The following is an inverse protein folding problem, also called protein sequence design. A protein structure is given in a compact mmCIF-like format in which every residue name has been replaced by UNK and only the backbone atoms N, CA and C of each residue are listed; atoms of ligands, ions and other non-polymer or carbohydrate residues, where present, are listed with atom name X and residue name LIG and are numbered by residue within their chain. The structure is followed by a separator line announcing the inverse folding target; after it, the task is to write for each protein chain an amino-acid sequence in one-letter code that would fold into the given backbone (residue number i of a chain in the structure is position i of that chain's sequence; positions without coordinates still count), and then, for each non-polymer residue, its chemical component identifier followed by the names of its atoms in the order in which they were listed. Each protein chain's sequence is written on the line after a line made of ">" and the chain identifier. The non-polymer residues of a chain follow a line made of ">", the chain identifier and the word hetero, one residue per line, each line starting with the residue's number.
data_IF_579185738618
#
_entry.id   IF_579185738618
#
_cell.length_a   1.000
_cell.length_b   1.000
_cell.length_c   1.000
_cell.angle_alpha   90.00
_cell.angle_beta   90.00
_cell.angle_gamma   90.00
#
_symmetry.space_group_name_H-M   'P 1'
#
loop_
_entity.id
_entity.type
_entity.pdbx_description
1 polymer ?
#
# COMPACT_ATOMS: atom_id res chain seq x y z
N UNK A 1 -1.75 -31.54 40.37
CA UNK A 1 -0.59 -31.38 39.60
C UNK A 1 -0.43 -32.68 38.81
N UNK A 2 -1.25 -32.50 37.18
CA UNK A 2 -1.13 -33.22 35.95
C UNK A 2 0.21 -33.58 35.74
N UNK A 3 0.14 -34.95 35.30
CA UNK A 3 1.55 -35.34 34.83
C UNK A 3 2.19 -34.67 33.83
N UNK A 4 2.47 -34.14 33.35
CA UNK A 4 2.06 -33.59 31.68
C UNK A 4 2.73 -34.43 30.62
N UNK A 5 2.47 -35.20 29.78
CA UNK A 5 2.89 -36.33 28.84
C UNK A 5 3.77 -35.71 27.78
N UNK A 6 5.13 -36.03 27.55
CA UNK A 6 5.80 -35.18 26.85
C UNK A 6 5.89 -36.08 25.16
N UNK A 7 5.86 -35.67 24.27
CA UNK A 7 5.64 -36.12 22.87
C UNK A 7 6.54 -35.44 21.81
N UNK A 8 7.07 -36.22 20.91
CA UNK A 8 7.89 -35.67 20.23
C UNK A 8 7.34 -35.58 19.02
N UNK A 9 7.52 -34.60 17.85
CA UNK A 9 6.63 -34.41 16.59
C UNK A 9 7.71 -33.73 15.75
N UNK A 10 7.46 -34.92 14.55
CA UNK A 10 8.74 -34.66 13.39
C UNK A 10 7.47 -34.67 11.80
N UNK A 11 8.55 -35.33 10.74
CA UNK A 11 8.42 -35.52 10.04
C UNK A 11 7.49 -37.18 10.06
N UNK A 12 8.31 -37.99 10.68
CA UNK A 12 7.57 -39.04 11.06
C UNK A 12 5.90 -39.73 12.15
N UNK A 13 5.62 -38.07 11.77
CA UNK A 13 4.34 -38.10 13.01
C UNK A 13 4.94 -37.73 14.50
N UNK A 14 3.95 -38.15 15.30
CA UNK A 14 3.73 -38.26 16.86
C UNK A 14 4.10 -39.33 17.16
N UNK A 15 5.70 -38.87 18.60
CA UNK A 15 6.10 -40.15 19.18
C UNK A 15 6.48 -40.18 20.49
N UNK A 16 6.23 -41.03 21.62
CA UNK A 16 6.80 -40.73 22.80
C UNK A 16 8.03 -40.84 22.88
N UNK A 17 8.77 -41.60 22.43
CA UNK A 17 10.36 -42.07 22.20
C UNK A 17 11.14 -42.10 20.43
N UNK A 18 11.80 -41.12 20.38
CA UNK A 18 12.68 -41.51 19.05
C UNK A 18 13.86 -41.85 19.52
N UNK A 19 14.16 -43.26 18.48
CA UNK A 19 15.57 -43.80 18.63
C UNK A 19 17.28 -42.65 17.88
N UNK A 20 17.71 -42.30 18.29
CA UNK A 20 19.04 -41.62 17.90
C UNK A 20 18.93 -42.20 16.88
N UNK A 21 19.36 -43.50 16.35
CA UNK A 21 19.77 -44.10 15.25
C UNK A 21 18.78 -43.47 14.02
N UNK A 22 17.45 -43.06 14.04
CA UNK A 22 16.63 -42.98 13.34
C UNK A 22 16.03 -41.45 13.45
N UNK A 23 16.48 -40.47 14.17
CA UNK A 23 16.28 -39.65 14.15
C UNK A 23 16.57 -38.35 13.17
N UNK A 24 17.84 -38.63 12.38
CA UNK A 24 17.85 -38.18 10.97
C UNK A 24 16.60 -38.37 10.07
N UNK A 25 16.28 -39.40 9.81
CA UNK A 25 14.80 -39.54 8.86
C UNK A 25 13.51 -38.61 9.76
N UNK A 26 13.34 -38.87 10.99
CA UNK A 26 12.16 -38.17 12.20
C UNK A 26 11.59 -36.95 12.16
N UNK A 27 12.54 -36.23 12.09
CA UNK A 27 12.96 -34.29 12.29
C UNK A 27 12.59 -34.08 10.46
N UNK A 28 12.06 -33.26 10.66
CA UNK A 28 11.64 -31.79 9.75
C UNK A 28 13.17 -31.65 9.15
N UNK A 29 13.15 -31.76 7.85
CA UNK A 29 14.78 -31.61 7.24
C UNK A 29 14.19 -30.11 5.99
N UNK A 30 15.16 -29.13 6.45
CA UNK A 30 15.55 -28.27 5.66
C UNK A 30 17.04 -28.18 5.10
N UNK A 31 17.05 -28.65 3.70
CA UNK A 31 18.04 -29.24 3.24
C UNK A 31 19.23 -28.40 2.89
N UNK A 32 19.15 -27.28 2.42
CA UNK A 32 19.70 -26.36 2.28
C UNK A 32 19.11 -24.63 2.24
N UNK A 33 19.35 -23.99 3.31
CA UNK A 33 19.68 -22.31 3.13
C UNK A 33 20.31 -21.58 1.77
N UNK A 34 19.38 -21.17 0.86
CA UNK A 34 19.84 -20.49 0.04
C UNK A 34 19.21 -19.18 0.14
N UNK A 35 19.91 -18.12 0.36
CA UNK A 35 19.95 -16.74 0.69
C UNK A 35 19.96 -16.32 -0.22
N UNK A 36 18.65 -15.41 -1.28
CA UNK A 36 19.19 -13.99 -1.92
C UNK A 36 18.52 -13.17 -1.52
N UNK A 37 19.56 -11.89 -1.57
CA UNK A 37 19.08 -10.35 -0.56
C UNK A 37 17.88 -9.97 -1.57
N UNK A 38 16.88 -10.54 -2.22
CA UNK A 38 15.92 -10.47 -3.14
C UNK A 38 14.74 -11.10 -1.91
N UNK A 39 14.63 -11.70 -1.38
CA UNK A 39 13.67 -12.26 -0.23
C UNK A 39 13.74 -11.10 0.70
N UNK A 40 14.68 -10.49 1.46
CA UNK A 40 14.34 -9.39 1.79
C UNK A 40 13.02 -8.50 1.61
N UNK A 41 12.52 -7.85 2.43
CA UNK A 41 11.70 -6.85 2.50
C UNK A 41 12.38 -5.45 2.35
N UNK A 42 12.06 -4.59 2.00
CA UNK A 42 12.65 -3.55 1.85
C UNK A 42 12.82 -2.76 2.86
N UNK A 43 14.13 -1.88 3.22
CA UNK A 43 14.51 -1.56 4.53
C UNK A 43 13.55 -0.17 5.23
N UNK A 44 13.68 0.45 3.81
CA UNK A 44 12.61 1.19 4.08
C UNK A 44 10.93 1.31 4.34
N UNK A 45 10.69 0.20 3.50
CA UNK A 45 9.18 -0.03 4.12
C UNK A 45 8.65 -0.73 5.62
N UNK A 46 10.18 -1.29 6.14
CA UNK A 46 9.60 -1.31 7.75
C UNK A 46 9.51 -0.79 8.83
N UNK A 47 10.27 0.70 8.50
CA UNK A 47 9.95 1.95 8.68
C UNK A 47 9.31 2.85 8.29
N UNK A 48 8.31 2.38 7.62
CA UNK A 48 7.46 3.41 6.53
C UNK A 48 6.10 3.80 7.62
N UNK A 49 5.99 5.22 8.05
CA UNK A 49 4.35 5.41 8.31
C UNK A 49 3.39 5.78 7.10
N UNK A 50 2.81 5.00 6.61
CA UNK A 50 2.36 5.10 5.66
C UNK A 50 0.30 5.65 5.38
N UNK A 51 0.53 6.89 4.40
CA UNK A 51 -1.00 7.29 4.59
C UNK A 51 -1.55 7.38 3.24
N UNK A 52 -2.62 6.46 3.10
CA UNK A 52 -3.71 6.17 2.13
C UNK A 52 -4.44 7.62 1.92
N UNK A 53 -4.11 8.15 0.57
CA UNK A 53 -4.82 9.15 0.09
C UNK A 53 -5.71 8.67 -1.24
N UNK A 54 -7.02 9.21 -0.88
CA UNK A 54 -7.92 8.36 -2.12
C UNK A 54 -8.14 10.34 -2.83
N UNK A 55 -7.47 10.51 -3.84
CA UNK A 55 -7.06 11.18 -4.79
C UNK A 55 -8.24 12.56 -4.89
N UNK A 56 -9.59 11.47 -5.18
CA UNK A 56 -11.26 12.19 -5.40
C UNK A 56 -11.57 13.51 -4.54
N UNK A 57 -11.03 13.23 -3.25
CA UNK A 57 -11.57 13.95 -2.08
C UNK A 57 -10.17 13.87 -0.88
N UNK A 58 -9.31 13.51 -1.36
CA UNK A 58 -7.98 14.55 -0.18
C UNK A 58 -8.32 16.34 0.05
N UNK A 59 -7.80 16.65 -1.49
CA UNK A 59 -7.96 18.10 -1.69
C UNK A 59 -8.18 18.53 -3.16
N UNK A 60 -9.20 20.03 -3.63
CA UNK A 60 -9.40 20.17 -5.13
C UNK A 60 -8.38 21.36 -4.91
N UNK A 61 -7.36 21.37 -5.46
CA UNK A 61 -6.08 22.32 -5.83
C UNK A 61 -6.71 22.87 -7.03
N UNK A 62 -6.80 21.94 -8.37
CA UNK A 62 -7.45 23.00 -9.49
C UNK A 62 -8.87 22.38 -9.46
N UNK A 63 -9.18 23.79 -9.39
CA UNK A 63 -10.98 23.56 -9.84
C UNK A 63 -11.05 23.34 -11.56
N UNK A 64 -9.87 23.93 -12.27
CA UNK A 64 -10.25 23.71 -13.77
C UNK A 64 -10.13 22.82 -14.39
N UNK A 65 -9.35 21.61 -13.74
CA UNK A 65 -10.00 20.32 -13.93
C UNK A 65 -10.81 19.35 -13.32
N UNK A 66 -11.91 20.39 -12.64
CA UNK A 66 -12.78 19.47 -11.92
C UNK A 66 -13.89 18.51 -13.63
N UNK A 67 -14.10 17.57 -13.02
CA UNK A 67 -15.60 16.76 -13.31
C UNK A 67 -16.57 17.25 -13.86
N UNK A 68 -17.49 17.46 -14.53
CA UNK A 68 -18.56 17.46 -14.70
C UNK A 68 -19.53 17.81 -13.42
N UNK A 69 -20.51 17.70 -12.83
CA UNK A 69 -21.30 18.08 -11.69
C UNK A 69 -20.13 17.37 -10.27
N UNK A 70 -19.37 18.38 -10.01
CA UNK A 70 -18.69 18.55 -8.71
C UNK A 70 -20.17 18.75 -7.85
N UNK A 71 -19.96 18.45 -7.14
CA UNK A 71 -20.61 18.50 -5.37
C UNK A 71 -19.48 19.54 -4.47
N UNK A 72 -20.71 20.12 -3.70
CA UNK A 72 -19.94 21.39 -2.87
C UNK A 72 -18.88 20.30 -1.79
N UNK A 73 -17.34 20.50 -1.75
CA UNK A 73 -16.99 20.53 -0.96
C UNK A 73 -17.31 19.68 0.38
N UNK A 74 -17.36 18.38 1.06
CA UNK A 74 -17.54 18.03 1.97
C UNK A 74 -18.83 17.99 2.57
N UNK A 75 -19.91 16.88 1.19
CA UNK A 75 -20.87 16.84 1.68
C UNK A 75 -20.89 15.04 1.49
N UNK A 76 -21.77 14.85 1.90
CA UNK A 76 -22.14 13.05 1.86
C UNK A 76 -21.89 12.97 0.80
N UNK A 77 -20.94 11.28 0.40
CA UNK A 77 -20.65 11.51 -0.82
C UNK A 77 -21.87 9.84 -1.03
N UNK A 78 -21.90 10.42 -2.32
CA UNK A 78 -22.48 8.78 -3.18
C UNK A 78 -21.93 8.11 -4.13
N UNK A 79 -21.91 7.27 -4.05
CA UNK A 79 -21.36 6.59 -5.14
C UNK A 79 -20.72 6.57 -6.17
N UNK A 80 -21.12 7.59 -7.27
CA UNK A 80 -20.86 8.29 -8.13
C UNK A 80 -20.86 9.96 -8.38
N UNK A 81 -20.57 10.43 -7.12
CA UNK A 81 -20.42 11.50 -6.88
C UNK A 81 -18.91 12.22 -6.84
N UNK A 82 -18.77 13.06 -7.93
CA UNK A 82 -17.53 14.00 -7.63
C UNK A 82 -17.26 15.41 -6.98
N UNK A 83 -16.15 15.72 -6.25
CA UNK A 83 -15.54 17.10 -5.86
C UNK A 83 -14.40 17.75 -5.93
N UNK A 84 -14.08 16.91 -7.04
CA UNK A 84 -12.74 17.58 -8.00
C UNK A 84 -11.56 17.42 -6.95
N UNK A 85 -11.38 16.84 -6.21
CA UNK A 85 -9.68 15.96 -5.32
C UNK A 85 -8.92 15.73 -6.34
N UNK A 86 -7.76 16.19 -6.75
CA UNK A 86 -6.78 15.98 -7.59
C UNK A 86 -5.23 15.99 -7.19
N UNK A 87 -4.14 15.83 -7.65
CA UNK A 87 -3.07 16.03 -7.25
C UNK A 87 -2.21 16.93 -7.13
N UNK A 88 -2.78 18.36 -7.49
CA UNK A 88 -2.35 19.58 -7.18
C UNK A 88 -2.69 19.77 -5.33
N UNK A 89 -3.60 19.26 -5.49
CA UNK A 89 -4.36 19.28 -4.06
C UNK A 89 -3.81 18.32 -3.05
N UNK A 90 -2.99 17.67 -3.58
CA UNK A 90 -2.16 16.61 -2.72
C UNK A 90 -0.60 17.44 -2.58
N UNK A 91 -0.47 17.85 -3.58
CA UNK A 91 1.41 18.76 -3.46
C UNK A 91 0.55 19.87 -2.16
N UNK A 92 -0.64 20.59 -2.76
CA UNK A 92 -0.49 22.26 -1.56
C UNK A 92 -0.92 21.42 0.15
N UNK A 93 -0.54 20.05 0.25
CA UNK A 93 -0.97 19.65 1.60
C UNK A 93 0.17 18.76 2.00
N UNK A 94 1.28 18.65 1.51
CA UNK A 94 2.08 18.18 1.86
C UNK A 94 2.78 18.42 3.14
N UNK A 95 2.88 19.95 3.23
CA UNK A 95 3.18 20.56 4.60
C UNK A 95 2.26 20.28 5.45
N UNK A 96 1.31 19.46 5.56
CA UNK A 96 0.10 19.05 6.88
C UNK A 96 0.98 17.40 6.85
N UNK A 97 1.24 16.51 5.60
CA UNK A 97 1.47 15.32 5.88
C UNK A 97 2.80 14.93 6.34
N UNK A 98 3.57 15.96 6.18
CA UNK A 98 4.96 15.97 6.95
C UNK A 98 5.37 16.23 8.39
N UNK A 99 4.49 17.37 8.43
CA UNK A 99 4.12 18.15 10.05
C UNK A 99 3.25 16.40 10.70
N UNK A 100 2.45 15.61 10.47
CA UNK A 100 2.14 14.71 10.95
C UNK A 100 3.18 13.43 10.93
N UNK A 101 4.33 13.89 10.32
CA UNK A 101 5.66 12.52 10.70
C UNK A 101 5.22 11.41 9.27
N UNK A 102 4.38 11.24 8.32
CA UNK A 102 4.55 10.63 7.46
C UNK A 102 5.63 10.91 6.59
N UNK A 103 5.74 9.39 6.23
CA UNK A 103 7.44 9.00 4.88
C UNK A 103 6.79 8.65 3.68
N UNK A 104 5.07 7.75 3.99
CA UNK A 104 5.02 7.20 2.40
C UNK A 104 3.75 7.43 2.35
N UNK A 105 3.15 7.59 1.15
CA UNK A 105 1.75 8.05 0.21
C UNK A 105 1.35 6.86 -0.34
N UNK A 106 0.54 6.53 -0.20
CA UNK A 106 -0.68 4.78 -0.94
C UNK A 106 -1.40 6.12 -1.76
N UNK A 107 -1.75 5.85 -2.94
CA UNK A 107 -2.55 6.41 -3.97
C UNK A 107 -3.66 5.35 -4.48
N UNK A 108 -5.13 5.33 -4.34
CA UNK A 108 -5.60 4.69 -4.97
C UNK A 108 -5.77 5.01 -6.56
N UNK A 109 -6.03 4.04 -6.96
CA UNK A 109 -5.43 4.55 -8.55
C UNK A 109 -5.57 5.91 -9.21
N UNK A 110 -5.16 6.09 -9.74
CA UNK A 110 -4.89 7.56 -10.79
C UNK A 110 -4.87 7.73 -12.21
N UNK A 111 -5.07 6.28 -12.43
CA UNK A 111 -5.26 6.15 -14.16
C UNK A 111 -6.64 6.76 -14.84
N UNK A 112 -6.48 6.99 -15.89
CA UNK A 112 -7.91 7.34 -16.67
C UNK A 112 -8.92 6.58 -16.65
N UNK A 113 -9.61 6.64 -16.40
CA UNK A 113 -11.11 5.87 -15.74
C UNK A 113 -12.13 6.86 -15.40
N UNK A 114 -13.28 6.59 -15.81
CA UNK A 114 -14.69 6.99 -15.70
C UNK A 114 -15.25 7.29 -13.97
N UNK A 115 -15.24 6.58 -13.43
CA UNK A 115 -15.43 6.46 -12.35
C UNK A 115 -14.72 7.17 -11.55
N UNK A 116 -15.23 7.95 -10.19
CA UNK A 116 -14.59 8.54 -9.10
C UNK A 116 -13.39 7.66 -8.30
N UNK A 117 -13.57 6.43 -8.25
CA UNK A 117 -12.64 5.09 -7.69
C UNK A 117 -11.45 4.74 -8.38
N UNK A 118 -11.58 4.85 -10.09
CA UNK A 118 -10.58 4.45 -11.12
C UNK A 118 -10.76 3.08 -10.88
N UNK A 119 -10.64 2.24 -10.60
CA UNK A 119 -10.62 1.02 -10.56
C UNK A 119 -11.17 0.02 -11.59
N UNK A 120 -11.99 0.63 -12.80
CA UNK A 120 -12.23 0.60 -14.10
C UNK A 120 -11.23 1.17 -14.66
N UNK A 121 -9.88 0.97 -15.00
CA UNK A 121 -9.18 1.29 -15.64
C UNK A 121 -9.05 1.46 -17.06
N UNK A 122 -9.00 2.59 -18.11
CA UNK A 122 -9.61 2.57 -19.31
C UNK A 122 -8.00 3.00 -19.99
N UNK A 123 -6.75 3.64 -19.43
CA UNK A 123 -5.50 3.12 -19.76
C UNK A 123 -4.85 3.40 -18.86
N UNK A 124 -4.43 2.75 -19.01
CA UNK A 124 -2.86 2.52 -17.60
C UNK A 124 -1.46 3.73 -17.91
N UNK A 125 -1.53 3.87 -19.06
CA UNK A 125 -0.11 4.64 -19.47
C UNK A 125 -0.69 6.59 -19.31
N UNK A 126 -2.00 6.54 -18.78
CA UNK A 126 -2.32 7.99 -18.89
C UNK A 126 -3.13 8.45 -17.11
N UNK A 127 -2.38 9.22 -16.86
CA UNK A 127 -3.11 10.22 -15.69
C UNK A 127 -4.61 10.74 -15.88
N UNK A 128 -5.44 10.61 -15.16
CA UNK A 128 -6.90 10.72 -15.09
C UNK A 128 -6.79 12.01 -15.71
N UNK A 129 -7.35 12.78 -16.32
CA UNK A 129 -7.26 14.36 -16.92
C UNK A 129 -7.76 15.29 -15.25
N UNK A 130 -8.93 14.35 -14.50
CA UNK A 130 -9.22 15.34 -13.70
C UNK A 130 -8.63 15.10 -12.25
N UNK A 131 -7.42 14.43 -12.36
CA UNK A 131 -6.47 14.40 -10.98
C UNK A 131 -5.38 15.12 -11.99
N UNK A 132 -5.02 15.52 -12.92
CA UNK A 132 -3.52 16.22 -13.56
C UNK A 132 -3.27 15.76 -14.77
N UNK A 133 -1.88 15.47 -14.64
CA UNK A 133 -1.31 15.19 -16.26
C UNK A 133 0.01 14.60 -15.39
N UNK A 134 0.79 14.29 -16.57
CA UNK A 134 2.28 13.45 -16.05
C UNK A 134 3.31 14.37 -15.22
N UNK A 135 3.24 15.34 -15.43
CA UNK A 135 3.85 16.69 -15.33
C UNK A 135 3.73 16.79 -13.54
N UNK A 136 2.52 17.14 -13.30
CA UNK A 136 1.82 17.03 -11.89
C UNK A 136 2.42 16.21 -10.82
N UNK A 137 2.08 14.87 -12.15
CA UNK A 137 2.37 13.60 -11.24
C UNK A 137 3.75 13.25 -10.89
N UNK A 138 4.64 14.14 -12.10
CA UNK A 138 6.28 14.04 -11.51
C UNK A 138 6.36 15.33 -10.22
N UNK A 139 5.77 16.11 -10.36
CA UNK A 139 5.78 17.03 -9.08
C UNK A 139 5.86 16.08 -8.13
N UNK A 140 4.33 16.03 -7.77
CA UNK A 140 4.07 15.58 -6.27
C UNK A 140 5.06 14.43 -5.43
N UNK A 141 5.73 13.48 -6.92
CA UNK A 141 7.04 12.63 -6.87
C UNK A 141 8.19 13.41 -6.02
N UNK A 142 8.70 14.57 -6.94
CA UNK A 142 9.82 15.39 -6.67
C UNK A 142 9.58 15.80 -5.42
N UNK A 143 8.36 16.43 -5.06
CA UNK A 143 8.17 17.01 -3.74
C UNK A 143 7.99 16.15 -2.52
N UNK A 144 7.54 15.14 -2.85
CA UNK A 144 7.64 14.11 -1.66
C UNK A 144 8.46 13.19 -1.24
N UNK A 145 9.73 13.07 -2.15
CA UNK A 145 11.25 12.79 -1.75
C UNK A 145 12.27 14.10 -1.36
N UNK A 146 11.27 14.92 -1.70
CA UNK A 146 12.50 16.07 -1.11
C UNK A 146 11.76 16.07 0.36
N UNK A 147 10.96 16.02 0.93
CA UNK A 147 10.59 15.97 2.42
C UNK A 147 10.71 14.68 3.17
N UNK A 148 11.52 13.62 2.39
CA UNK A 148 11.77 11.84 2.60
C UNK A 148 10.74 10.88 2.42
#
# INVERSE_FOLDING_TARGET
>A
MENGREIWYGEGGFAEHVSPDAIWRWNFQYPYLWWDDKDALPYWAQEAIVYEIFPERFYNGDPLNDPPNVRPWGQLPETQSFFGGDLRGIIDKLDHLEWLGVNCLYLTPIFSAPSNHKYDTSDYYKIDPHFGDPQTARELVTQCHQRG
#
